data_IF_649634052428
#
_entry.id   IF_649634052428
#
_cell.length_a   1.000
_cell.length_b   1.000
_cell.length_c   1.000
_cell.angle_alpha   90.00
_cell.angle_beta   90.00
_cell.angle_gamma   90.00
#
_symmetry.space_group_name_H-M   'P 1'
#
loop_
_entity.id
_entity.type
_entity.pdbx_description
1 polymer ?
#
# COMPACT_ATOMS: atom_id res chain seq x y z
N UNK A 1 13.40 10.57 -11.40
CA UNK A 1 12.54 10.14 -9.93
C UNK A 1 13.50 10.64 -8.62
N UNK A 2 12.63 11.37 -7.91
CA UNK A 2 13.14 12.23 -6.58
C UNK A 2 13.07 10.66 -5.51
N UNK A 3 13.56 10.95 -4.27
CA UNK A 3 13.72 10.02 -3.33
C UNK A 3 12.27 9.31 -2.78
N UNK A 4 10.85 10.32 -2.73
CA UNK A 4 9.84 9.84 -2.25
C UNK A 4 9.82 8.77 -3.27
N UNK A 5 9.01 9.46 -4.76
CA UNK A 5 8.88 8.70 -5.60
C UNK A 5 9.60 6.93 -5.50
N UNK A 6 10.89 7.03 -5.19
CA UNK A 6 11.69 5.63 -4.90
C UNK A 6 10.47 4.56 -4.01
N UNK A 7 10.86 5.48 -2.68
CA UNK A 7 10.13 5.24 -2.17
C UNK A 7 9.15 4.60 -1.98
N UNK A 8 7.80 5.16 -2.56
CA UNK A 8 6.38 4.33 -3.16
C UNK A 8 6.27 3.29 -4.32
N UNK A 9 7.26 3.24 -5.30
CA UNK A 9 7.22 2.55 -6.14
C UNK A 9 8.60 1.91 -6.57
N UNK A 10 9.63 1.68 -5.40
CA UNK A 10 10.45 1.11 -5.25
C UNK A 10 11.46 1.35 -6.04
N UNK A 11 12.69 1.25 -6.34
CA UNK A 11 14.42 1.18 -6.03
C UNK A 11 14.89 1.98 -5.10
N UNK A 12 14.50 2.34 -4.01
CA UNK A 12 14.31 2.70 -2.45
C UNK A 12 15.61 1.88 -2.07
N UNK A 13 15.09 2.25 -0.72
CA UNK A 13 15.78 1.22 0.07
C UNK A 13 15.37 -0.47 -0.04
N UNK A 14 14.10 -0.95 -0.30
CA UNK A 14 13.32 -1.66 -0.76
C UNK A 14 13.11 -2.87 -2.04
N UNK A 15 12.63 -3.80 -1.98
CA UNK A 15 12.43 -4.43 -3.48
C UNK A 15 11.26 -3.26 -3.98
N UNK A 16 10.93 -3.56 -5.21
CA UNK A 16 9.62 -2.91 -5.97
C UNK A 16 8.56 -3.44 -5.51
N UNK A 17 7.37 -2.64 -5.21
CA UNK A 17 5.96 -3.54 -5.17
C UNK A 17 5.74 -4.64 -6.43
N UNK A 18 5.93 -4.26 -7.86
CA UNK A 18 5.99 -5.05 -8.34
C UNK A 18 6.67 -6.15 -8.37
N UNK A 19 8.24 -6.18 -8.02
CA UNK A 19 8.85 -7.72 -7.88
C UNK A 19 8.42 -7.79 -6.81
N UNK A 20 7.87 -7.55 -5.52
CA UNK A 20 7.40 -7.94 -4.28
C UNK A 20 6.47 -9.24 -4.67
N UNK A 21 5.15 -8.76 -6.04
CA UNK A 21 4.30 -9.31 -6.10
C UNK A 21 3.82 -9.86 -7.52
N UNK A 22 5.57 -10.22 -7.84
CA UNK A 22 5.90 -10.90 -9.05
C UNK A 22 5.63 -12.43 -9.04
N UNK A 23 4.74 -13.43 -9.56
CA UNK A 23 4.87 -14.80 -9.33
C UNK A 23 3.70 -15.04 -7.98
N UNK A 24 3.19 -14.08 -7.98
CA UNK A 24 2.09 -14.54 -6.49
C UNK A 24 0.72 -14.47 -7.51
N UNK A 25 0.61 -15.64 -7.08
CA UNK A 25 -1.34 -16.40 -8.03
C UNK A 25 -2.00 -16.32 -6.51
N UNK A 26 -3.32 -16.31 -6.80
CA UNK A 26 -4.25 -16.58 -6.08
C UNK A 26 -4.21 -17.59 -5.20
N UNK A 27 -3.83 -18.74 -5.37
CA UNK A 27 -3.77 -19.51 -4.62
C UNK A 27 -2.71 -18.85 -3.43
N UNK A 28 -1.18 -18.68 -3.43
CA UNK A 28 -0.59 -17.91 -2.79
C UNK A 28 -0.77 -16.84 -1.91
N UNK A 29 -1.69 -16.19 -2.65
CA UNK A 29 -2.16 -14.67 -2.24
C UNK A 29 -3.27 -14.94 -0.83
N UNK A 30 -4.07 -16.28 -0.95
CA UNK A 30 -4.92 -16.80 -0.35
C UNK A 30 -4.57 -17.67 0.92
N UNK A 31 -3.04 -17.83 0.58
CA UNK A 31 -2.70 -18.83 1.72
C UNK A 31 -2.23 -18.49 3.13
N UNK A 32 -2.88 -19.15 3.91
CA UNK A 32 -3.00 -18.68 4.94
C UNK A 32 -1.72 -19.34 6.17
N UNK A 33 -0.66 -18.72 6.55
CA UNK A 33 0.10 -19.19 7.32
C UNK A 33 -0.13 -19.03 8.71
N UNK A 34 0.36 -20.49 9.47
CA UNK A 34 0.39 -20.62 10.73
C UNK A 34 0.59 -19.23 11.66
N UNK A 35 0.14 -18.56 12.48
CA UNK A 35 0.91 -17.69 13.20
C UNK A 35 0.76 -16.09 13.22
N UNK A 36 0.27 -15.91 11.45
CA UNK A 36 0.91 -14.82 10.69
C UNK A 36 -1.02 -14.55 10.60
N UNK A 37 -1.18 -13.59 11.08
CA UNK A 37 -2.62 -12.52 11.08
C UNK A 37 -3.39 -12.65 10.14
N UNK A 38 -2.55 -12.23 8.86
CA UNK A 38 -2.75 -11.71 8.10
C UNK A 38 -2.39 -12.43 6.43
N UNK A 39 -3.35 -12.56 5.36
CA UNK A 39 -2.41 -13.91 4.25
C UNK A 39 -2.15 -12.60 3.36
N UNK A 40 -0.97 -12.97 2.37
CA UNK A 40 -0.95 -12.08 0.95
C UNK A 40 -2.23 -10.67 0.63
N UNK A 41 -3.46 -11.88 0.41
CA UNK A 41 -4.51 -10.80 -0.42
C UNK A 41 -4.95 -10.21 0.75
N UNK A 42 -4.83 -10.12 1.75
CA UNK A 42 -5.54 -9.08 3.11
C UNK A 42 -4.18 -8.01 3.05
N UNK A 43 -2.88 -8.51 3.30
CA UNK A 43 -2.48 -7.32 3.34
C UNK A 43 -2.35 -6.16 2.34
N UNK A 44 -2.52 -6.64 0.79
CA UNK A 44 -2.60 -6.11 -0.31
C UNK A 44 -3.83 -5.45 -0.25
N UNK A 45 -4.57 -6.03 0.12
CA UNK A 45 -6.28 -5.30 0.15
C UNK A 45 -6.04 -4.31 1.06
N UNK A 46 -6.09 -4.35 2.65
CA UNK A 46 -5.42 -3.14 3.33
C UNK A 46 -4.74 -2.13 2.65
N UNK A 47 -3.41 -2.44 1.96
CA UNK A 47 -3.20 -1.07 1.31
C UNK A 47 -3.66 -0.45 0.26
N UNK A 48 -4.45 -0.98 -0.41
CA UNK A 48 -5.20 -0.52 -1.32
C UNK A 48 -6.20 0.09 -1.08
N UNK A 49 -7.25 -0.39 0.02
CA UNK A 49 -7.97 0.61 1.10
C UNK A 49 -7.29 2.01 1.93
N UNK A 50 -6.32 2.35 2.31
CA UNK A 50 -5.83 3.03 2.52
C UNK A 50 -4.98 4.26 1.74
N UNK A 51 -4.87 3.46 0.80
CA UNK A 51 -4.24 4.39 -0.15
C UNK A 51 -5.19 5.32 -1.13
N UNK A 52 -5.94 4.14 -1.46
CA UNK A 52 -7.64 4.86 -2.02
C UNK A 52 -8.39 5.73 -1.06
N UNK A 53 -8.37 5.91 0.35
CA UNK A 53 -8.01 6.84 1.42
C UNK A 53 -7.84 7.83 1.11
N UNK A 54 -6.57 7.84 1.02
CA UNK A 54 -5.60 8.84 0.99
C UNK A 54 -5.35 9.55 -0.66
N UNK A 55 -5.71 9.15 -1.84
CA UNK A 55 -6.16 9.56 -3.08
C UNK A 55 -7.30 10.02 -2.20
N UNK A 56 -8.57 10.01 -2.25
CA UNK A 56 -9.64 10.89 -2.27
C UNK A 56 -8.95 11.90 -1.06
N UNK A 57 -8.62 11.96 -0.32
CA UNK A 57 -8.56 13.02 0.19
C UNK A 57 -7.79 13.76 -0.35
N UNK A 58 -6.52 13.78 -1.26
CA UNK A 58 -5.71 14.71 -2.04
C UNK A 58 -6.24 15.23 -3.15
N UNK A 59 -7.54 14.55 -3.88
CA UNK A 59 -8.57 15.20 -4.52
C UNK A 59 -9.33 15.96 -3.89
N UNK A 60 -9.65 15.91 -2.26
CA UNK A 60 -10.51 17.16 -1.85
C UNK A 60 -11.51 16.36 -2.14
N UNK A 61 -11.93 15.37 -1.57
CA UNK A 61 -13.00 14.41 -1.50
C UNK A 61 -13.17 14.17 0.48
N UNK A 62 -14.16 14.26 0.63
CA UNK A 62 -14.84 13.83 2.06
C UNK A 62 -14.59 13.07 2.89
N UNK A 63 -14.13 11.64 2.13
CA UNK A 63 -14.03 10.48 2.46
C UNK A 63 -14.14 10.25 3.92
N UNK A 64 -15.11 9.67 5.18
CA UNK A 64 -14.74 9.29 6.20
C UNK A 64 -13.60 8.76 6.28
N UNK A 65 -13.21 8.96 7.27
CA UNK A 65 -12.41 8.16 8.43
C UNK A 65 -12.59 6.87 8.83
N UNK A 66 -12.74 5.14 8.91
CA UNK A 66 -13.39 3.79 9.16
C UNK A 66 -13.26 4.39 10.60
N UNK A 67 -14.59 3.94 10.92
CA UNK A 67 -15.20 4.59 12.79
C UNK A 67 -13.71 3.19 13.31
N UNK A 68 -13.58 2.00 12.86
CA UNK A 68 -12.92 0.73 13.26
C UNK A 68 -11.87 0.27 12.48
N UNK A 69 -10.60 0.48 12.70
CA UNK A 69 -9.33 -0.24 12.10
C UNK A 69 -9.39 -1.51 11.37
N UNK A 70 -10.49 -2.58 12.15
CA UNK A 70 -10.81 -4.10 11.26
C UNK A 70 -11.07 -3.49 9.43
N UNK A 71 -12.08 -2.17 9.69
CA UNK A 71 -12.69 -1.44 8.12
C UNK A 71 -11.62 -1.63 7.23
N UNK A 72 -10.13 -1.28 7.64
CA UNK A 72 -9.13 -1.06 6.59
C UNK A 72 -8.66 -3.00 6.25
N UNK A 73 -9.57 -3.85 6.51
CA UNK A 73 -8.90 -5.03 6.01
C UNK A 73 -10.42 -5.70 5.35
N UNK A 74 -10.25 -6.99 4.33
CA UNK A 74 -11.43 -7.09 3.55
C UNK A 74 -12.40 -8.30 4.52
N UNK A 75 -13.66 -8.09 4.51
CA UNK A 75 -14.87 -8.89 5.12
C UNK A 75 -14.95 -10.03 4.03
N UNK A 76 -14.30 -10.70 3.07
CA UNK A 76 -14.74 -11.14 1.95
C UNK A 76 -13.70 -11.33 1.13
N UNK A 77 -13.16 -12.62 0.63
CA UNK A 77 -12.12 -12.58 -0.82
C UNK A 77 -12.69 -12.45 -1.64
N UNK A 78 -14.02 -12.72 -1.84
CA UNK A 78 -14.91 -12.59 -3.44
C UNK A 78 -14.05 -11.30 -4.10
N UNK A 79 -13.04 -10.40 -3.92
CA UNK A 79 -12.54 -9.81 -5.46
C UNK A 79 -11.16 -10.27 -5.59
N UNK A 80 -11.49 -10.96 -6.61
CA UNK A 80 -10.43 -11.71 -7.67
C UNK A 80 -8.89 -10.93 -6.92
N UNK A 81 -7.94 -11.63 -6.83
CA UNK A 81 -6.44 -11.33 -6.45
C UNK A 81 -6.11 -10.27 -7.65
N UNK A 82 -6.51 -10.45 -8.87
CA UNK A 82 -5.46 -9.84 -9.91
C UNK A 82 -6.42 -8.31 -9.82
N UNK A 83 -7.20 -8.27 -9.89
CA UNK A 83 -7.92 -6.77 -9.80
C UNK A 83 -7.32 -6.47 -8.64
N UNK A 84 -7.02 -7.11 -7.06
CA UNK A 84 -6.71 -6.35 -6.02
C UNK A 84 -5.53 -6.16 -5.95
N UNK A 85 -4.68 -6.67 -6.85
CA UNK A 85 -2.84 -6.31 -7.02
C UNK A 85 -2.52 -5.51 -8.10
N UNK A 86 -3.67 -5.26 -9.19
CA UNK A 86 -3.65 -4.27 -10.25
C UNK A 86 -3.87 -3.09 -9.72
N UNK A 87 -4.92 -3.19 -8.68
CA UNK A 87 -5.64 -1.81 -8.09
C UNK A 87 -4.43 -1.08 -7.00
N UNK A 88 -3.52 -2.03 -6.54
CA UNK A 88 -2.54 -2.04 -5.56
C UNK A 88 -1.81 -1.16 -6.18
N UNK A 89 -0.95 -1.72 -7.52
CA UNK A 89 0.21 -1.28 -8.15
C UNK A 89 -0.29 -0.05 -8.52
N UNK A 90 -1.57 0.62 -9.21
CA UNK A 90 -2.15 1.42 -10.29
C UNK A 90 -2.04 2.91 -8.92
N UNK A 91 -2.68 2.38 -7.85
CA UNK A 91 -2.56 3.51 -6.76
C UNK A 91 -1.27 3.74 -6.62
N UNK A 92 -0.28 3.16 -6.50
CA UNK A 92 1.41 3.55 -6.03
C UNK A 92 1.68 3.87 -6.94
N UNK A 93 1.40 3.65 -8.37
CA UNK A 93 2.42 4.85 -9.17
C UNK A 93 1.23 6.14 -9.48
N UNK A 94 0.62 6.38 -9.11
CA UNK A 94 -0.24 7.28 -8.91
C UNK A 94 -0.26 8.34 -8.00
N UNK A 95 0.51 7.69 -6.58
CA UNK A 95 1.08 8.54 -5.66
C UNK A 95 2.55 8.77 -6.06
N UNK A 96 3.12 8.14 -6.88
CA UNK A 96 4.75 8.47 -7.32
C UNK A 96 4.76 9.69 -8.55
N UNK A 97 3.80 9.89 -9.16
CA UNK A 97 3.17 10.68 -10.03
C UNK A 97 2.90 12.02 -8.82
N UNK A 98 1.93 11.89 -8.12
CA UNK A 98 2.05 13.32 -7.21
C UNK A 98 3.05 13.75 -6.47
N UNK A 99 3.82 12.76 -6.22
CA UNK A 99 5.42 13.11 -5.68
C UNK A 99 6.54 13.43 -6.37
N UNK A 100 6.20 13.26 -7.82
CA UNK A 100 7.22 13.95 -8.74
C UNK A 100 7.04 15.39 -9.10
N UNK A 101 5.96 16.03 -8.61
CA UNK A 101 5.39 17.62 -8.78
C UNK A 101 5.79 18.80 -7.29
N UNK A 102 7.47 17.94 -7.29
CA UNK A 102 7.83 19.42 -6.27
C UNK A 102 7.35 20.66 -6.08
N UNK A 103 6.30 21.24 -7.18
CA UNK A 103 5.41 22.74 -6.20
C UNK A 103 4.04 22.26 -5.66
N UNK A 104 3.71 20.86 -6.12
CA UNK A 104 2.40 20.73 -5.42
C UNK A 104 2.94 19.84 -4.28
N UNK A 105 3.87 19.46 -3.48
CA UNK A 105 3.97 18.44 -2.61
C UNK A 105 4.26 19.65 -1.67
N UNK A 106 4.13 21.28 -1.62
CA UNK A 106 3.57 21.98 -0.11
C UNK A 106 2.13 21.97 -0.26
N UNK A 107 1.20 21.46 -0.63
CA UNK A 107 -0.18 21.83 -1.26
C UNK A 107 -0.94 20.89 0.54
N UNK A 108 -1.75 21.62 0.60
CA UNK A 108 -2.51 21.39 1.62
C UNK A 108 -3.28 19.95 1.95
N UNK A 109 -3.37 18.94 2.21
CA UNK A 109 -4.60 17.94 2.13
C UNK A 109 -5.35 17.86 3.60
N UNK A 110 -6.52 17.89 3.37
CA UNK A 110 -7.29 17.65 4.48
C UNK A 110 -8.11 16.36 4.75
N UNK A 111 -7.64 15.67 5.72
CA UNK A 111 -7.77 14.58 5.76
C UNK A 111 -9.20 14.17 6.96
N UNK A 112 -9.72 13.46 6.99
CA UNK A 112 -10.79 13.36 7.62
C UNK A 112 -10.26 12.43 8.85
N UNK A 113 -11.16 12.42 10.17
CA UNK A 113 -10.36 11.48 11.37
C UNK A 113 -11.99 11.04 11.90
N UNK A 114 -11.31 10.21 12.75
CA UNK A 114 -12.06 9.69 13.61
C UNK A 114 -12.98 10.28 14.15
N UNK A 115 -14.29 10.36 14.53
CA UNK A 115 -15.22 11.22 15.03
C UNK A 115 -15.01 10.78 16.53
N UNK A 116 -15.04 11.76 17.33
CA UNK A 116 -15.56 12.91 17.48
C UNK A 116 -14.14 13.87 16.93
N UNK A 117 -12.65 13.74 16.49
CA UNK A 117 -11.54 14.53 16.26
C UNK A 117 -11.90 14.98 14.95
N UNK A 118 -11.54 16.43 14.87
CA UNK A 118 -11.26 17.32 13.95
C UNK A 118 -10.72 16.98 12.62
N UNK A 119 -11.16 16.85 11.54
CA UNK A 119 -10.07 16.47 10.54
C UNK A 119 -8.44 17.39 10.58
N UNK A 120 -7.43 16.46 9.80
CA UNK A 120 -6.07 17.42 10.35
C UNK A 120 -5.44 17.69 8.99
N UNK A 121 -5.00 18.79 9.14
CA UNK A 121 -4.43 19.30 7.74
C UNK A 121 -2.93 18.62 7.64
N UNK A 122 -2.47 18.06 6.54
CA UNK A 122 -1.21 18.06 6.18
C UNK A 122 -0.87 18.39 4.72
N UNK A 123 0.44 18.67 4.70
CA UNK A 123 1.44 18.69 3.33
C UNK A 123 1.16 17.51 2.54
N UNK A 124 0.79 17.81 1.22
CA UNK A 124 0.60 16.54 0.73
C UNK A 124 1.82 15.36 0.35
N UNK A 125 3.46 16.21 0.48
CA UNK A 125 4.50 15.49 0.96
C UNK A 125 4.30 14.46 2.24
N UNK A 126 3.57 15.67 2.74
CA UNK A 126 3.47 14.64 4.78
C UNK A 126 2.54 13.13 4.53
N UNK A 127 1.67 13.59 3.76
CA UNK A 127 0.63 12.48 3.18
C UNK A 127 1.46 11.17 2.62
N UNK A 128 2.29 11.63 1.31
CA UNK A 128 2.55 10.39 0.52
C UNK A 128 4.20 9.90 1.14
N UNK A 129 4.55 10.81 2.08
CA UNK A 129 5.14 9.79 3.53
C UNK A 129 5.18 9.12 4.21
N UNK A 130 4.11 9.03 4.84
CA UNK A 130 2.85 8.29 5.38
C UNK A 130 1.91 6.98 4.46
N UNK A 131 2.15 7.18 3.71
CA UNK A 131 1.81 5.83 2.47
C UNK A 131 3.12 5.22 1.78
N UNK A 132 4.32 5.83 1.71
CA UNK A 132 5.26 5.05 1.23
C UNK A 132 5.96 4.17 2.62
N UNK A 133 5.77 4.66 3.61
CA UNK A 133 6.35 3.99 4.91
C UNK A 133 5.03 3.14 5.14
N UNK A 134 3.85 3.14 5.03
CA UNK A 134 2.95 2.54 5.35
C UNK A 134 2.76 1.48 4.58
N UNK A 135 3.36 1.46 2.86
CA UNK A 135 3.50 0.68 2.38
C UNK A 135 4.42 -0.24 2.32
N UNK A 136 5.85 0.43 2.99
CA UNK A 136 6.83 -0.67 3.43
C UNK A 136 6.65 -1.26 4.16
N UNK A 137 6.04 -1.28 5.32
CA UNK A 137 5.88 -1.86 6.49
C UNK A 137 5.10 -3.15 5.90
N UNK A 138 4.20 -3.35 5.27
CA UNK A 138 2.83 -3.99 4.95
C UNK A 138 3.52 -4.99 3.67
N UNK A 139 4.48 -4.11 2.91
CA UNK A 139 5.06 -5.34 2.20
C UNK A 139 6.27 -5.75 2.74
N UNK A 140 6.84 -5.82 3.38
CA UNK A 140 7.61 -6.36 4.33
C UNK A 140 7.05 -7.53 4.78
N UNK A 141 5.79 -7.85 5.42
CA UNK A 141 4.97 -8.59 5.76
C UNK A 141 5.01 -9.55 4.61
N UNK A 142 4.55 -9.05 3.58
CA UNK A 142 4.30 -9.52 2.23
C UNK A 142 5.45 -10.79 2.04
N UNK A 143 6.92 -10.09 1.68
CA UNK A 143 8.25 -10.48 1.78
C UNK A 143 8.36 -11.66 2.76
N UNK A 144 7.77 -11.88 4.05
CA UNK A 144 8.33 -12.63 4.86
C UNK A 144 7.18 -13.80 4.76
N UNK A 145 6.19 -13.28 4.52
CA UNK A 145 5.05 -14.67 3.76
C UNK A 145 5.92 -15.37 2.65
N UNK A 146 6.08 -15.10 1.52
CA UNK A 146 6.96 -15.25 1.11
C UNK A 146 7.85 -16.48 1.02
N UNK A 147 8.68 -15.55 1.93
CA UNK A 147 9.70 -16.41 2.47
C UNK A 147 9.37 -17.96 3.07
N UNK A 148 8.34 -17.76 3.83
CA UNK A 148 7.85 -18.97 4.82
C UNK A 148 7.31 -19.93 3.64
N UNK A 149 6.76 -19.39 2.82
CA UNK A 149 6.56 -20.25 1.91
C UNK A 149 7.32 -20.70 1.29
N UNK A 150 8.41 -20.46 1.08
CA UNK A 150 9.59 -21.08 -0.06
C UNK A 150 9.48 -20.51 -1.32
N UNK A 151 9.14 -18.85 -1.70
CA UNK A 151 8.47 -18.48 -2.97
C UNK A 151 8.84 -17.31 -2.73
N UNK A 152 10.20 -17.48 -2.18
CA UNK A 152 11.15 -16.28 -2.81
C UNK A 152 12.72 -16.12 -2.34
N UNK A 153 13.55 -15.70 -2.86
CA UNK A 153 12.63 -14.43 -4.55
C UNK A 153 12.13 -14.75 -5.56
N UNK A 154 11.52 -13.77 -6.42
CA UNK A 154 10.96 -14.21 -6.93
C UNK A 154 11.11 -14.87 -8.38
N UNK A 155 10.29 -15.23 -9.06
CA UNK A 155 11.20 -15.84 -10.55
C UNK A 155 11.76 -14.97 -11.71
N UNK A 156 11.97 -13.44 -11.53
CA UNK A 156 13.34 -13.02 -12.33
C UNK A 156 14.36 -13.19 -11.16
N UNK A 157 14.44 -13.75 -9.87
CA UNK A 157 15.89 -13.20 -8.97
C UNK A 157 15.68 -12.10 -8.55
N UNK A 158 16.91 -11.72 -8.41
CA UNK A 158 17.51 -10.03 -7.21
C UNK A 158 17.92 -10.65 -6.07
N UNK A 159 17.91 -8.99 -5.18
CA UNK A 159 19.10 -9.71 -4.19
C UNK A 159 17.97 -9.54 -3.06
N UNK A 160 18.25 -10.57 -2.56
CA UNK A 160 17.63 -11.28 -0.95
C UNK A 160 18.38 -10.63 -0.15
N UNK A 161 17.21 -9.94 0.47
CA UNK A 161 18.22 -9.62 2.37
C UNK A 161 17.17 -10.77 3.44
#
# INVERSE_FOLDING_TARGET
MNELQRNLIGNGYGAPPSHILEGVDDAMAHRRQTGAPHTIYEEIWHLTFWQGLALDWIAGKTTPYPEHASEGFPTSTEEPWETVRARFLHQAEEMADLAGDEVKLGGTVVCQSREPEPARTKTLREELEGEATHSAYHLGRVVLLRQMFGAWPPPSGGDTW
#
